data_IF_554301603449
#
_entry.id   IF_554301603449
#
_cell.length_a   1.000
_cell.length_b   1.000
_cell.length_c   1.000
_cell.angle_alpha   90.00
_cell.angle_beta   90.00
_cell.angle_gamma   90.00
#
_symmetry.space_group_name_H-M   'P 1'
#
loop_
_entity.id
_entity.type
_entity.pdbx_description
1 polymer ?
#
# COMPACT_ATOMS: atom_id res chain seq x y z
N UNK A 1 26.83 -67.10 31.65
CA UNK A 1 27.49 -66.29 30.60
C UNK A 1 26.18 -66.20 29.55
N UNK A 2 25.53 -64.42 29.70
CA UNK A 2 24.59 -63.85 29.04
C UNK A 2 24.50 -62.34 29.06
N UNK A 3 23.99 -61.84 28.05
CA UNK A 3 24.88 -59.99 27.87
C UNK A 3 23.64 -59.14 28.26
N UNK A 4 24.40 -58.67 29.57
CA UNK A 4 23.73 -57.16 29.54
C UNK A 4 23.72 -56.65 28.27
N UNK A 5 22.25 -55.67 27.93
CA UNK A 5 22.51 -54.07 27.12
C UNK A 5 21.42 -53.28 27.52
N UNK A 6 21.73 -52.13 27.77
CA UNK A 6 21.28 -51.25 28.32
C UNK A 6 19.90 -50.61 28.15
N UNK A 7 19.03 -50.27 28.98
CA UNK A 7 18.00 -49.17 28.61
C UNK A 7 18.78 -47.74 28.54
N UNK A 8 18.49 -47.21 27.27
CA UNK A 8 18.83 -45.28 27.71
C UNK A 8 17.76 -44.81 28.53
N UNK A 9 17.90 -44.47 29.62
CA UNK A 9 16.97 -43.72 29.97
C UNK A 9 17.13 -41.93 30.07
N UNK A 10 16.84 -41.32 29.35
CA UNK A 10 17.01 -40.41 29.15
C UNK A 10 16.37 -39.40 30.16
N UNK A 11 17.70 -39.04 30.80
CA UNK A 11 17.70 -37.58 31.92
C UNK A 11 17.35 -36.33 30.97
N UNK A 12 15.95 -35.80 31.66
CA UNK A 12 15.02 -34.71 30.99
C UNK A 12 16.29 -33.46 31.91
N UNK A 13 16.82 -33.03 31.34
CA UNK A 13 17.39 -31.53 31.83
C UNK A 13 16.68 -30.40 31.83
N UNK A 14 16.32 -29.64 32.67
CA UNK A 14 15.77 -28.80 32.74
C UNK A 14 16.29 -27.55 31.52
N UNK A 15 15.41 -27.08 30.62
CA UNK A 15 15.81 -25.91 29.29
C UNK A 15 16.67 -24.71 30.63
N UNK A 16 17.83 -24.17 30.54
CA UNK A 16 18.29 -22.87 31.27
C UNK A 16 17.01 -22.29 30.65
N UNK A 17 16.63 -21.22 31.93
CA UNK A 17 15.86 -20.13 31.84
C UNK A 17 16.39 -18.95 30.98
N UNK A 18 15.77 -18.21 30.34
CA UNK A 18 16.01 -17.30 29.32
C UNK A 18 17.07 -16.32 30.25
N UNK A 19 18.43 -16.14 29.90
CA UNK A 19 18.82 -15.04 30.56
C UNK A 19 18.28 -13.69 29.90
N UNK A 20 18.16 -12.48 30.98
CA UNK A 20 17.83 -11.66 30.28
C UNK A 20 19.03 -10.71 30.15
N UNK A 21 19.87 -10.87 29.27
CA UNK A 21 21.21 -10.12 28.68
C UNK A 21 20.63 -8.66 29.06
N UNK A 22 21.06 -8.10 30.29
CA UNK A 22 20.89 -6.82 30.48
C UNK A 22 22.45 -6.08 30.16
N UNK A 23 22.10 -5.20 29.25
CA UNK A 23 23.35 -4.53 28.41
C UNK A 23 23.94 -3.97 29.53
N UNK A 24 25.85 -2.82 29.51
CA UNK A 24 26.46 -2.75 30.04
C UNK A 24 25.99 -1.71 30.89
N UNK A 25 24.81 -0.92 30.40
CA UNK A 25 24.15 0.13 31.10
C UNK A 25 22.93 0.18 31.78
N UNK A 26 22.63 -1.27 32.27
CA UNK A 26 21.55 -2.12 33.04
C UNK A 26 20.28 -1.60 32.54
N UNK A 27 20.31 -1.48 31.08
CA UNK A 27 18.87 -1.43 29.86
C UNK A 27 18.61 -2.47 29.72
N UNK A 28 17.11 -3.28 29.84
CA UNK A 28 16.93 -4.15 28.72
C UNK A 28 15.92 -3.68 27.29
N UNK A 29 17.22 -4.03 26.68
CA UNK A 29 16.53 -4.15 25.42
C UNK A 29 15.28 -4.17 25.13
N UNK A 30 14.52 -3.78 24.57
CA UNK A 30 12.84 -4.16 24.43
C UNK A 30 12.50 -4.43 23.09
N UNK A 31 12.65 -5.98 22.82
CA UNK A 31 12.60 -6.75 21.42
C UNK A 31 11.45 -5.97 20.42
N UNK A 32 11.52 -4.86 20.36
CA UNK A 32 10.78 -4.39 19.13
C UNK A 32 10.18 -5.69 17.93
N UNK A 33 8.98 -6.01 18.58
CA UNK A 33 8.33 -6.93 17.90
C UNK A 33 7.98 -6.24 16.72
N UNK A 34 8.60 -6.31 15.12
CA UNK A 34 8.50 -6.31 13.94
C UNK A 34 6.94 -6.49 13.61
N UNK A 35 5.74 -5.36 13.52
CA UNK A 35 4.59 -6.00 13.85
C UNK A 35 4.72 -6.99 12.20
N UNK A 36 3.77 -7.46 12.55
CA UNK A 36 3.22 -8.86 11.34
C UNK A 36 3.04 -7.91 10.03
N UNK A 37 2.66 -8.87 8.78
CA UNK A 37 3.35 -8.25 7.58
C UNK A 37 2.27 -6.73 7.19
N UNK A 38 3.41 -5.47 7.81
CA UNK A 38 2.68 -4.36 7.25
C UNK A 38 1.09 -4.72 7.01
N UNK A 39 0.19 -4.65 6.64
CA UNK A 39 -1.07 -4.15 6.44
C UNK A 39 -1.28 -3.82 5.07
N UNK A 40 -1.08 -4.79 3.72
CA UNK A 40 -0.21 -4.13 2.33
C UNK A 40 -1.34 -3.07 1.94
N UNK A 41 -0.05 -2.15 1.88
CA UNK A 41 -1.09 -0.78 1.15
C UNK A 41 -1.68 -1.07 -0.20
N UNK A 42 -3.02 -0.68 -0.09
CA UNK A 42 -4.03 -1.09 -1.30
C UNK A 42 -2.54 -0.59 -2.58
N UNK A 43 -3.03 -1.04 -3.87
CA UNK A 43 -2.29 -0.55 -4.86
C UNK A 43 -2.53 0.99 -5.37
N UNK A 44 -3.69 0.90 -5.35
CA UNK A 44 -4.48 2.31 -5.21
C UNK A 44 -5.23 2.49 -4.05
N UNK A 45 -5.22 3.98 -3.81
CA UNK A 45 -5.71 5.00 -2.81
C UNK A 45 -6.41 5.93 -3.09
N UNK A 46 -7.62 6.51 -2.97
CA UNK A 46 -7.95 7.74 -3.60
C UNK A 46 -8.74 8.54 -1.71
N UNK A 47 -8.45 10.09 -2.11
CA UNK A 47 -9.23 10.94 -0.79
C UNK A 47 -9.48 12.41 -1.70
N UNK A 48 -10.20 12.84 -1.06
CA UNK A 48 -10.16 14.50 -1.30
C UNK A 48 -9.15 15.09 -0.10
N UNK A 49 -8.28 15.93 -0.46
CA UNK A 49 -7.66 16.66 0.28
C UNK A 49 -8.82 17.89 0.62
N UNK A 50 -7.84 18.91 1.84
CA UNK A 50 -8.88 20.04 2.48
C UNK A 50 -9.27 21.28 1.41
N UNK A 51 -9.03 21.12 0.04
CA UNK A 51 -9.30 22.05 -0.98
C UNK A 51 -10.49 21.62 -1.99
N UNK A 52 -10.62 19.94 -1.63
CA UNK A 52 -11.50 19.33 -2.06
C UNK A 52 -10.75 18.51 -3.90
N UNK A 53 -9.48 18.61 -3.97
CA UNK A 53 -8.59 17.95 -5.11
C UNK A 53 -8.76 16.66 -4.67
N UNK A 54 -8.77 15.88 -5.68
CA UNK A 54 -8.69 14.53 -5.63
C UNK A 54 -7.19 14.00 -5.35
N UNK A 55 -6.90 13.26 -4.45
CA UNK A 55 -5.42 13.20 -4.55
C UNK A 55 -5.60 11.59 -4.06
N UNK A 56 -4.75 10.69 -5.48
CA UNK A 56 -4.39 9.35 -5.58
C UNK A 56 -3.19 9.47 -5.05
N UNK A 57 -2.77 7.96 -4.14
CA UNK A 57 -1.73 7.36 -3.62
C UNK A 57 -1.51 5.80 -4.28
N UNK A 58 -0.46 5.82 -4.98
CA UNK A 58 -0.14 4.60 -5.71
C UNK A 58 1.26 3.89 -4.58
N UNK A 59 0.78 3.08 -4.98
CA UNK A 59 1.60 1.87 -3.59
C UNK A 59 3.14 1.54 -4.26
N UNK A 60 4.28 1.75 -3.75
CA UNK A 60 5.86 1.26 -3.85
C UNK A 60 5.66 0.19 -4.84
N UNK A 61 4.81 -1.04 -4.68
CA UNK A 61 4.75 -2.20 -5.29
C UNK A 61 4.07 -1.75 -6.86
N UNK A 62 2.99 -1.55 -6.55
CA UNK A 62 2.26 -0.51 -7.96
C UNK A 62 3.17 0.18 -9.04
N UNK A 63 3.75 1.26 -8.13
CA UNK A 63 4.40 2.22 -8.91
C UNK A 63 5.71 1.04 -9.84
N UNK A 64 6.46 0.51 -8.88
CA UNK A 64 7.64 -0.51 -9.73
C UNK A 64 6.87 -1.08 -10.68
N UNK A 65 5.69 -1.90 -10.29
CA UNK A 65 5.67 -2.82 -11.85
C UNK A 65 4.34 -2.22 -12.97
N UNK A 66 3.57 -1.06 -12.52
CA UNK A 66 2.56 -0.06 -13.71
C UNK A 66 3.16 1.29 -13.94
N UNK A 67 3.99 1.97 -13.26
CA UNK A 67 4.24 3.28 -13.24
C UNK A 67 5.99 3.36 -14.00
N UNK A 68 6.44 2.92 -14.50
CA UNK A 68 7.51 3.60 -14.55
C UNK A 68 7.81 4.71 -15.50
N UNK A 69 6.59 6.02 -16.01
CA UNK A 69 6.37 7.06 -15.99
C UNK A 69 6.20 8.12 -15.25
N UNK A 70 6.80 9.48 -15.36
CA UNK A 70 6.57 10.15 -14.21
C UNK A 70 5.46 10.81 -14.62
N UNK A 71 4.98 10.82 -16.14
CA UNK A 71 4.17 11.93 -16.35
C UNK A 71 2.87 10.84 -17.31
N UNK A 72 1.62 11.16 -17.04
CA UNK A 72 0.43 10.27 -17.21
C UNK A 72 -1.08 11.46 -17.97
N UNK A 73 -1.49 10.84 -18.86
CA UNK A 73 -2.47 11.31 -19.50
C UNK A 73 -3.80 10.60 -18.55
N UNK A 74 -4.59 11.54 -18.29
CA UNK A 74 -5.83 11.67 -17.51
C UNK A 74 -7.24 11.99 -18.07
N UNK A 75 -7.69 10.54 -18.59
CA UNK A 75 -9.30 10.79 -18.98
C UNK A 75 -10.31 9.74 -17.88
N UNK A 76 -11.38 10.92 -17.84
CA UNK A 76 -12.40 9.90 -17.60
C UNK A 76 -13.69 9.45 -18.11
N UNK A 77 -13.99 8.36 -17.80
CA UNK A 77 -15.26 7.22 -18.49
C UNK A 77 -16.78 7.61 -17.46
N UNK A 78 -17.95 8.16 -18.10
CA UNK A 78 -19.02 7.79 -17.66
C UNK A 78 -19.32 6.99 -16.63
N UNK A 79 -18.56 5.82 -16.97
CA UNK A 79 -18.97 4.47 -16.33
C UNK A 79 -18.02 4.38 -14.93
N UNK A 80 -17.57 6.14 -14.60
CA UNK A 80 -16.89 5.99 -13.36
C UNK A 80 -15.61 5.45 -13.75
N UNK A 81 -14.66 5.12 -14.51
CA UNK A 81 -13.40 4.76 -14.77
C UNK A 81 -12.24 5.93 -14.99
N UNK A 82 -11.19 6.10 -14.29
CA UNK A 82 -10.37 7.10 -14.51
C UNK A 82 -9.26 6.48 -15.18
N UNK A 83 -9.03 7.04 -16.09
CA UNK A 83 -7.89 6.04 -17.14
C UNK A 83 -6.61 7.00 -17.50
N UNK A 84 -5.50 5.90 -16.59
CA UNK A 84 -4.08 6.85 -16.85
C UNK A 84 -3.14 6.00 -17.90
N UNK A 85 -2.70 6.70 -18.96
CA UNK A 85 -2.28 6.50 -19.81
C UNK A 85 -1.06 7.71 -20.29
N UNK A 86 0.36 6.25 -20.93
CA UNK A 86 1.31 6.89 -21.01
C UNK A 86 1.44 8.15 -21.80
N UNK A 87 2.21 9.20 -21.21
CA UNK A 87 2.01 10.94 -22.27
C UNK A 87 3.13 11.21 -22.42
N UNK A 88 3.50 12.11 -23.30
CA UNK A 88 4.79 12.99 -24.01
C UNK A 88 3.60 13.96 -24.34
N UNK A 89 3.88 15.10 -23.80
CA UNK A 89 4.13 16.54 -23.99
C UNK A 89 2.74 17.28 -23.09
N UNK A 90 2.52 18.17 -24.21
CA UNK A 90 1.33 19.17 -23.29
C UNK A 90 0.06 18.41 -22.64
N UNK A 91 -0.21 18.48 -21.30
CA UNK A 91 -1.38 17.91 -20.70
C UNK A 91 -1.21 16.78 -19.88
N UNK A 92 -0.36 16.04 -19.84
CA UNK A 92 0.14 15.33 -19.49
C UNK A 92 0.26 15.28 -17.67
N UNK A 93 -0.12 15.05 -16.75
CA UNK A 93 -0.13 15.01 -14.94
C UNK A 93 1.06 13.92 -14.59
N UNK A 94 2.06 14.59 -13.55
CA UNK A 94 2.94 14.42 -13.31
C UNK A 94 2.83 13.66 -11.68
N UNK A 95 2.98 12.38 -12.04
CA UNK A 95 3.09 11.73 -10.27
C UNK A 95 4.35 11.98 -9.82
N UNK A 96 3.97 12.43 -8.28
CA UNK A 96 4.82 13.06 -7.26
C UNK A 96 5.30 11.75 -6.62
N UNK A 97 6.86 11.93 -6.40
CA UNK A 97 7.14 10.82 -5.09
C UNK A 97 6.42 11.60 -3.57
N UNK A 98 6.29 10.63 -3.01
CA UNK A 98 5.39 11.04 -1.93
C UNK A 98 6.83 10.95 -0.22
N UNK A 99 6.66 12.10 0.19
CA UNK A 99 7.93 12.29 1.10
C UNK A 99 7.94 10.84 2.60
N UNK A 100 5.90 11.04 2.42
CA UNK A 100 6.05 10.27 4.08
C UNK A 100 6.28 8.64 3.45
N UNK A 101 6.48 8.31 2.26
CA UNK A 101 5.96 7.24 2.03
C UNK A 101 7.46 6.50 0.76
N UNK A 102 8.15 6.15 1.18
CA UNK A 102 9.41 6.19 -0.17
C UNK A 102 8.86 5.16 -1.04
N UNK A 103 8.81 5.59 -2.56
CA UNK A 103 8.55 4.36 -3.62
C UNK A 103 6.81 5.05 -4.40
N UNK A 104 6.05 5.40 -3.02
CA UNK A 104 4.82 5.85 -3.30
C UNK A 104 4.78 7.05 -4.01
N UNK A 105 3.95 7.06 -5.38
CA UNK A 105 3.66 7.71 -5.85
C UNK A 105 2.45 8.67 -6.02
N UNK A 106 2.03 9.78 -5.87
CA UNK A 106 0.93 10.66 -5.66
C UNK A 106 0.78 11.67 -6.72
N UNK A 107 -0.35 11.58 -7.46
CA UNK A 107 -1.29 12.31 -8.78
C UNK A 107 -2.37 13.07 -7.98
N UNK A 108 -2.36 14.37 -8.23
CA UNK A 108 -3.64 14.93 -7.75
C UNK A 108 -4.52 15.95 -8.76
N UNK A 109 -5.43 15.66 -8.77
CA UNK A 109 -6.44 16.15 -9.79
C UNK A 109 -7.06 17.76 -8.78
N UNK A 110 -7.47 19.01 -9.75
CA UNK A 110 -7.92 19.92 -9.15
C UNK A 110 -9.32 19.54 -9.27
N UNK A 111 -10.10 20.05 -8.01
CA UNK A 111 -11.42 20.02 -7.88
C UNK A 111 -12.11 20.96 -9.00
N UNK A 112 -11.60 22.07 -9.65
CA UNK A 112 -12.25 22.46 -10.65
C UNK A 112 -12.26 21.50 -12.29
N UNK A 113 -11.33 20.16 -12.09
CA UNK A 113 -10.89 19.54 -13.31
C UNK A 113 -12.08 18.29 -12.85
N UNK A 114 -12.86 18.25 -11.80
CA UNK A 114 -13.69 16.92 -11.43
C UNK A 114 -15.28 17.71 -11.31
N UNK A 115 -15.17 19.49 -11.35
CA UNK A 115 -16.51 19.54 -11.23
C UNK A 115 -17.58 19.25 -12.56
N UNK A 116 -16.70 19.70 -13.76
CA UNK A 116 -17.78 19.09 -15.35
C UNK A 116 -17.50 17.30 -15.45
N UNK A 117 -17.30 16.61 -14.47
CA UNK A 117 -17.05 14.97 -15.07
C UNK A 117 -18.52 14.63 -14.47
N UNK A 118 -18.94 14.17 -15.24
CA UNK A 118 -20.34 13.43 -15.68
C UNK A 118 -19.96 11.79 -14.56
N UNK A 119 -20.92 12.37 -13.83
CA UNK A 119 -21.65 11.02 -12.86
C UNK A 119 -19.88 10.68 -11.78
N UNK A 120 -19.47 11.58 -11.63
CA UNK A 120 -18.39 11.65 -10.55
C UNK A 120 -18.91 11.32 -9.05
N UNK A 121 -18.21 10.48 -8.56
CA UNK A 121 -18.88 10.12 -7.38
C UNK A 121 -17.92 10.83 -6.32
N UNK A 122 -19.65 10.75 -5.55
CA UNK A 122 -19.02 11.95 -4.46
C UNK A 122 -18.34 11.10 -3.33
N UNK A 123 -16.91 11.66 -3.27
CA UNK A 123 -15.65 11.50 -2.69
C UNK A 123 -16.15 11.94 -1.15
N UNK A 124 -15.59 11.23 0.25
CA UNK A 124 -15.05 12.33 1.16
C UNK A 124 -13.40 12.19 1.21
N UNK A 125 -13.01 12.96 2.25
CA UNK A 125 -11.50 12.90 3.09
C UNK A 125 -11.20 11.76 3.55
N UNK A 126 -11.81 10.96 3.54
CA UNK A 126 -11.82 9.32 4.05
C UNK A 126 -10.39 8.70 3.18
N UNK A 127 -9.64 8.01 3.17
CA UNK A 127 -9.27 7.10 2.21
C UNK A 127 -9.91 5.80 2.03
N UNK A 128 -9.78 6.00 0.43
CA UNK A 128 -10.75 4.31 0.41
C UNK A 128 -9.39 3.70 -0.81
N UNK A 129 -9.33 2.59 -0.60
CA UNK A 129 -9.04 1.56 -1.41
C UNK A 129 -9.75 1.21 -2.72
N UNK A 130 -9.29 1.51 -4.15
CA UNK A 130 -10.04 1.33 -5.34
C UNK A 130 -9.33 0.31 -6.09
N UNK A 131 -10.46 -0.28 -6.86
CA UNK A 131 -10.18 -1.29 -7.79
C UNK A 131 -9.52 -0.45 -8.76
N UNK A 132 -8.46 -1.27 -9.73
CA UNK A 132 -7.57 -1.27 -10.70
C UNK A 132 -7.76 -2.10 -11.33
N UNK A 133 -7.44 -1.57 -12.85
CA UNK A 133 -6.74 -2.98 -13.80
C UNK A 133 -5.63 -2.26 -14.92
N UNK A 134 -4.68 -3.06 -14.72
CA UNK A 134 -3.39 -2.92 -15.52
C UNK A 134 -2.83 -3.30 -16.96
N UNK A 135 -3.55 -2.75 -18.00
CA UNK A 135 -3.02 -3.67 -18.95
C UNK A 135 -2.28 -2.99 -20.35
N UNK A 136 -1.53 -3.34 -21.06
CA UNK A 136 -0.77 -2.43 -22.25
C UNK A 136 -0.39 -0.82 -22.17
N UNK A 137 -0.05 -1.23 -20.66
CA UNK A 137 0.67 0.28 -20.77
C UNK A 137 -0.29 1.33 -19.92
N UNK A 138 -1.90 0.72 -19.83
CA UNK A 138 -2.81 2.13 -19.74
C UNK A 138 -3.59 1.41 -17.92
N UNK A 139 -3.69 2.18 -17.26
CA UNK A 139 -4.27 1.93 -16.09
C UNK A 139 -5.71 2.24 -16.02
N UNK A 140 -6.57 1.23 -15.46
CA UNK A 140 -8.08 1.89 -15.05
C UNK A 140 -8.03 1.95 -13.95
N UNK A 141 -8.72 2.72 -13.15
CA UNK A 141 -9.12 3.06 -11.79
C UNK A 141 -10.58 2.66 -11.38
N UNK A 142 -11.28 1.80 -11.16
CA UNK A 142 -12.27 2.33 -10.99
C UNK A 142 -13.04 2.34 -9.60
N UNK A 143 -14.08 3.81 -9.65
CA UNK A 143 -14.58 4.28 -8.89
C UNK A 143 -15.97 4.25 -8.99
N UNK A 144 -17.09 2.84 -9.37
CA UNK A 144 -17.88 2.46 -9.77
C UNK A 144 -18.22 1.21 -8.22
N UNK A 145 -16.46 0.63 -7.94
CA UNK A 145 -16.91 -0.61 -6.94
C UNK A 145 -16.70 0.44 -5.57
N UNK A 146 -17.95 0.68 -5.31
CA UNK A 146 -18.62 0.69 -3.55
C UNK A 146 -17.54 -0.17 -3.01
N UNK A 147 -16.88 0.66 -2.21
CA UNK A 147 -15.53 0.35 -1.06
C UNK A 147 -16.66 -0.64 0.18
N UNK A 148 -16.34 -2.06 -0.72
CA UNK A 148 -17.13 -3.03 0.39
C UNK A 148 -17.36 -3.14 1.79
N UNK A 149 -18.60 -2.10 2.26
CA UNK A 149 -19.05 -1.79 3.54
C UNK A 149 -18.85 -3.02 4.26
N UNK A 150 -18.11 -2.90 5.36
CA UNK A 150 -18.10 -3.67 6.30
C UNK A 150 -18.90 -3.40 7.41
N UNK A 151 -20.48 -3.47 7.31
CA UNK A 151 -21.74 -3.32 8.01
C UNK A 151 -21.02 -4.67 9.24
#
# INVERSE_FOLDING_TARGET
>A
MAKAKAATSTSKTPAPSPDTDNGPDGFTAVPIRRAGPSRAMPPVSAALNVKGDLVLVFSPAFMAEHVSQAEVQVSWSPARLLRLAAATGSGARKIRSRPSCPGAGELRLSALSLADLENFPALDRKRRALGMSAADGTVLIDFAAEADGHA
#
